data_IF_524538255682
#
_entry.id   IF_524538255682
#
_cell.length_a   1.000
_cell.length_b   1.000
_cell.length_c   1.000
_cell.angle_alpha   90.00
_cell.angle_beta   90.00
_cell.angle_gamma   90.00
#
_symmetry.space_group_name_H-M   'P 1'
#
loop_
_entity.id
_entity.type
_entity.pdbx_description
1 polymer ?
#
# COMPACT_ATOMS: atom_id res chain seq x y z
N UNK A 1 20.63 -41.72 -28.06
CA UNK A 1 20.69 -40.18 -27.66
C UNK A 1 19.76 -39.96 -26.78
N UNK A 2 19.92 -39.55 -25.16
CA UNK A 2 19.14 -39.22 -24.39
C UNK A 2 18.74 -38.08 -24.01
N UNK A 3 17.80 -37.28 -24.16
CA UNK A 3 17.17 -36.21 -24.30
C UNK A 3 16.65 -35.86 -22.26
N UNK A 4 17.40 -35.06 -22.01
CA UNK A 4 16.91 -34.75 -20.23
C UNK A 4 16.33 -33.15 -20.42
N UNK A 5 15.28 -33.10 -20.08
CA UNK A 5 14.03 -32.46 -19.60
C UNK A 5 14.85 -31.55 -18.67
N UNK A 6 15.15 -30.63 -17.97
CA UNK A 6 15.56 -30.11 -17.27
C UNK A 6 14.10 -29.25 -16.67
N UNK A 7 13.58 -29.62 -15.39
CA UNK A 7 12.42 -28.60 -15.17
C UNK A 7 12.80 -27.82 -14.05
N UNK A 8 12.86 -26.72 -14.10
CA UNK A 8 13.43 -25.25 -13.43
C UNK A 8 12.58 -24.98 -12.46
N UNK A 9 12.97 -25.90 -11.03
CA UNK A 9 12.30 -25.71 -9.84
C UNK A 9 12.29 -24.16 -9.56
N UNK A 10 10.72 -23.65 -9.39
CA UNK A 10 10.05 -22.26 -8.99
C UNK A 10 10.49 -21.95 -7.56
N UNK A 11 11.59 -21.52 -7.32
CA UNK A 11 11.20 -21.01 -5.82
C UNK A 11 10.27 -20.69 -5.21
N UNK A 12 9.48 -20.86 -4.59
CA UNK A 12 8.46 -20.32 -3.84
C UNK A 12 8.63 -19.64 -2.64
N UNK A 13 8.60 -17.99 -3.15
CA UNK A 13 9.13 -16.74 -2.26
C UNK A 13 7.95 -16.74 -1.00
N UNK A 14 8.12 -16.37 -0.21
CA UNK A 14 7.29 -16.23 1.14
C UNK A 14 7.00 -14.69 0.73
N UNK A 15 6.03 -14.51 0.82
CA UNK A 15 5.75 -12.69 0.75
C UNK A 15 6.09 -12.16 1.49
N UNK A 16 6.32 -11.07 1.60
CA UNK A 16 7.13 -10.06 2.45
C UNK A 16 6.36 -9.37 3.45
N UNK A 17 6.58 -8.51 4.25
CA UNK A 17 5.58 -7.86 4.93
C UNK A 17 4.82 -7.12 4.14
N UNK A 18 5.79 -6.37 2.87
CA UNK A 18 5.24 -5.01 1.94
C UNK A 18 4.46 -5.86 1.07
N UNK A 19 4.47 -7.06 1.11
CA UNK A 19 3.52 -8.02 0.10
C UNK A 19 2.00 -7.99 0.88
N UNK A 20 1.88 -7.70 1.94
CA UNK A 20 0.33 -7.57 3.13
C UNK A 20 -0.05 -6.27 2.82
N UNK A 21 0.44 -5.60 2.56
CA UNK A 21 -0.38 -3.99 2.37
C UNK A 21 -0.26 -3.52 1.43
N UNK A 22 -1.28 -2.81 0.63
CA UNK A 22 -1.46 -1.53 -0.31
C UNK A 22 -0.75 -0.68 -0.39
N UNK A 23 -0.53 -0.57 -1.65
CA UNK A 23 0.35 0.39 -1.92
C UNK A 23 -0.31 1.77 -2.28
N UNK A 24 -0.34 2.94 -1.74
CA UNK A 24 -0.82 4.04 -1.82
C UNK A 24 0.33 5.43 -2.20
N UNK A 25 -0.50 6.05 -3.55
CA UNK A 25 0.54 7.24 -3.71
C UNK A 25 0.08 8.31 -2.85
N UNK A 26 1.37 9.37 -2.85
CA UNK A 26 1.30 10.54 -1.58
C UNK A 26 -0.34 11.20 -2.32
N UNK A 27 -0.70 11.34 -3.89
CA UNK A 27 -1.64 12.17 -4.29
C UNK A 27 -2.78 11.54 -3.83
N UNK A 28 -3.02 10.09 -3.50
CA UNK A 28 -4.54 9.39 -3.03
C UNK A 28 -4.51 9.78 -1.72
N UNK A 29 -3.31 9.93 -0.77
CA UNK A 29 -3.62 10.71 0.64
C UNK A 29 -3.95 12.04 0.65
N UNK A 30 -3.57 12.98 -0.30
CA UNK A 30 -3.87 14.05 -0.17
C UNK A 30 -5.61 14.13 -0.75
N UNK A 31 -5.48 13.42 -1.50
CA UNK A 31 -7.61 13.60 -1.85
C UNK A 31 -8.00 12.68 -1.06
N UNK A 32 -7.68 11.65 -0.52
CA UNK A 32 -8.51 10.82 1.03
C UNK A 32 -8.84 12.18 1.93
N UNK A 33 -8.03 12.60 2.36
CA UNK A 33 -7.80 13.70 3.38
C UNK A 33 -8.45 15.37 3.02
N UNK A 34 -8.79 15.30 1.80
CA UNK A 34 -9.23 16.64 1.58
C UNK A 34 -8.35 17.57 1.29
N UNK A 35 -6.81 17.23 1.07
CA UNK A 35 -5.76 18.16 1.44
C UNK A 35 -5.26 18.34 2.59
N UNK A 36 -4.77 17.15 3.50
CA UNK A 36 -5.10 17.60 4.89
C UNK A 36 -5.51 18.95 5.21
N UNK A 37 -6.76 18.85 5.04
CA UNK A 37 -7.73 19.70 5.98
C UNK A 37 -7.62 19.43 7.45
N UNK A 38 -7.89 21.27 7.95
CA UNK A 38 -7.87 20.97 9.47
C UNK A 38 -9.25 20.43 9.67
N UNK A 39 -10.36 20.46 9.27
CA UNK A 39 -11.70 19.98 9.49
C UNK A 39 -11.43 18.44 9.64
N UNK A 40 -10.50 18.09 9.30
CA UNK A 40 -9.87 16.36 8.83
C UNK A 40 -8.89 16.07 10.28
N UNK A 41 -8.67 17.20 10.98
CA UNK A 41 -7.49 16.91 11.83
C UNK A 41 -8.06 15.95 13.65
N UNK A 42 -7.82 14.85 13.27
CA UNK A 42 -8.14 14.24 14.85
C UNK A 42 -7.24 14.38 15.90
N UNK A 43 -5.82 15.32 15.92
CA UNK A 43 -5.12 15.50 16.65
C UNK A 43 -3.69 15.89 16.18
N UNK A 44 -2.90 16.45 16.68
CA UNK A 44 -1.15 16.81 17.03
C UNK A 44 -0.66 16.95 18.01
N UNK A 45 -0.04 16.06 18.34
CA UNK A 45 1.77 15.48 18.79
C UNK A 45 3.20 15.87 18.28
N UNK A 46 3.95 15.72 19.10
CA UNK A 46 5.87 15.99 19.11
C UNK A 46 5.99 15.06 17.54
N UNK A 47 5.54 14.22 17.11
CA UNK A 47 5.74 13.09 15.94
C UNK A 47 5.01 13.99 14.75
N UNK A 48 3.78 14.82 14.85
CA UNK A 48 3.48 15.28 13.89
C UNK A 48 1.55 15.26 13.58
N UNK A 49 1.16 15.42 12.89
CA UNK A 49 -0.54 15.47 12.95
C UNK A 49 -1.24 14.39 12.28
N UNK A 50 -1.99 13.99 12.58
CA UNK A 50 -3.33 13.03 12.25
C UNK A 50 -4.56 12.86 11.79
N UNK A 51 -4.70 12.91 10.83
CA UNK A 51 -5.83 13.70 10.27
C UNK A 51 -6.79 12.24 9.61
N UNK A 52 -8.12 12.31 9.86
CA UNK A 52 -9.08 11.55 8.83
C UNK A 52 -9.04 11.62 7.70
N UNK A 53 -8.97 10.11 6.66
CA UNK A 53 -9.00 10.18 5.48
C UNK A 53 -10.15 8.44 5.05
N UNK A 54 -10.46 8.84 3.72
CA UNK A 54 -11.07 8.08 3.05
C UNK A 54 -10.84 7.46 2.16
N UNK A 55 -9.77 6.16 1.90
CA UNK A 55 -9.98 5.86 0.32
C UNK A 55 -10.72 5.27 -0.81
N UNK A 56 -11.38 5.83 -1.52
CA UNK A 56 -12.08 6.02 -2.59
C UNK A 56 -11.71 4.81 -3.26
N UNK A 57 -11.73 3.70 -3.36
CA UNK A 57 -11.83 2.37 -4.16
C UNK A 57 -13.38 2.63 -5.40
N UNK A 58 -12.49 3.49 -6.49
CA UNK A 58 -13.79 3.14 -7.50
C UNK A 58 -13.27 1.72 -7.61
N UNK A 59 -14.29 0.59 -7.78
CA UNK A 59 -14.66 -0.49 -8.05
C UNK A 59 -14.77 -0.50 -9.32
N UNK A 60 -13.51 -1.40 -10.40
CA UNK A 60 -14.36 -1.33 -11.64
C UNK A 60 -14.24 -3.30 -11.06
#
# INVERSE_FOLDING_TARGET
>A
SSFRVLYRRQSRKNPSIADRFIRISYKELFEATEGFSLDNLIGQGSFGSVYKGSLVKLED
#
